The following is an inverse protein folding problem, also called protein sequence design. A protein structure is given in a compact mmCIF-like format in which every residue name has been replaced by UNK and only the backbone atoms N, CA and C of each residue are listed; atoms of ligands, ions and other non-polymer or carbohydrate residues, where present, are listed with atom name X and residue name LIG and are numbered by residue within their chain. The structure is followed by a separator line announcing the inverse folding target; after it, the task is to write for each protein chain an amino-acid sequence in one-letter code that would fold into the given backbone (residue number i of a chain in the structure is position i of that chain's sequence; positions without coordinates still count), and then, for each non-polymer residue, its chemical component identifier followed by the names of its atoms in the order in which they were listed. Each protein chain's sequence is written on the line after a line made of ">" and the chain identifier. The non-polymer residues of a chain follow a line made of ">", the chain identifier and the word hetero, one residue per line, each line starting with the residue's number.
data_IF_001155311165
#
_entry.id   IF_001155311165
#
_cell.length_a   1.000
_cell.length_b   1.000
_cell.length_c   1.000
_cell.angle_alpha   90.00
_cell.angle_beta   90.00
_cell.angle_gamma   90.00
#
_symmetry.space_group_name_H-M   'P 1'
#
loop_
_entity.id
_entity.type
_entity.pdbx_description
1 polymer ?
#
# COMPACT_ATOMS: atom_id res chain seq x y z
N UNK A 1 -0.49 12.59 5.99
CA UNK A 1 -0.63 13.78 6.62
C UNK A 1 -0.60 13.41 8.10
N UNK A 2 0.03 13.40 9.24
CA UNK A 2 0.09 13.33 10.83
C UNK A 2 1.56 12.25 10.85
N UNK A 3 2.42 13.06 10.12
CA UNK A 3 4.02 12.83 9.86
C UNK A 3 5.45 13.59 9.99
N UNK A 4 6.13 13.70 10.63
CA UNK A 4 7.21 15.60 10.51
C UNK A 4 7.57 15.58 8.96
N UNK A 5 7.49 14.38 8.19
CA UNK A 5 8.16 14.77 6.82
C UNK A 5 6.94 15.32 5.98
N UNK A 6 5.97 15.25 6.00
CA UNK A 6 4.46 15.29 5.47
C UNK A 6 4.71 17.01 4.48
N UNK A 7 4.52 17.21 3.77
CA UNK A 7 4.86 18.01 2.69
C UNK A 7 3.51 18.85 2.22
N UNK A 8 2.85 19.04 3.74
CA UNK A 8 1.50 18.74 3.80
C UNK A 8 1.38 20.87 3.12
N UNK A 9 2.21 21.96 3.74
CA UNK A 9 2.14 22.92 2.63
C UNK A 9 1.98 23.14 1.02
N UNK A 10 3.26 22.20 0.22
CA UNK A 10 2.94 21.96 -1.13
C UNK A 10 1.60 21.44 -1.32
N UNK A 11 1.08 20.72 -0.48
CA UNK A 11 -0.22 20.08 -0.82
C UNK A 11 -1.33 20.80 -0.60
N UNK A 12 -1.06 21.92 0.17
CA UNK A 12 -2.28 22.69 0.19
C UNK A 12 -2.13 23.77 -0.61
N UNK A 13 -0.91 24.73 -1.45
CA UNK A 13 -0.71 24.86 -2.44
C UNK A 13 -1.28 24.37 -3.60
N UNK A 14 -0.78 22.77 -4.01
CA UNK A 14 -1.75 22.15 -5.13
C UNK A 14 -3.34 22.16 -4.80
N UNK A 15 -3.58 22.21 -4.00
CA UNK A 15 -5.52 22.33 -3.37
C UNK A 15 -5.56 23.64 -4.42
N UNK A 16 -4.75 24.73 -3.17
CA UNK A 16 -5.11 26.20 -3.58
C UNK A 16 -5.35 26.10 -5.33
N UNK A 17 -4.15 26.39 -6.04
CA UNK A 17 -4.21 26.46 -7.47
C UNK A 17 -4.93 25.27 -8.76
N UNK A 18 -5.24 24.30 -8.03
CA UNK A 18 -6.25 23.06 -9.11
C UNK A 18 -7.67 23.27 -8.58
N UNK A 19 -8.13 23.21 -9.95
CA UNK A 19 -9.85 22.93 -9.63
C UNK A 19 -9.21 21.31 -10.84
N UNK A 20 -10.88 20.96 -9.91
CA UNK A 20 -11.37 19.88 -10.55
C UNK A 20 -12.79 19.16 -10.36
N UNK A 21 -13.38 18.30 -11.36
CA UNK A 21 -14.72 18.27 -10.94
C UNK A 21 -15.22 17.18 -10.16
N UNK A 22 -13.95 15.73 -9.66
CA UNK A 22 -13.88 15.17 -9.02
C UNK A 22 -12.46 15.10 -8.40
N UNK A 23 -12.38 15.41 -6.52
CA UNK A 23 -11.08 15.14 -6.52
C UNK A 23 -10.64 13.24 -5.32
N UNK A 24 -10.19 12.44 -6.10
CA UNK A 24 -9.84 11.17 -5.35
C UNK A 24 -8.54 11.33 -4.41
N UNK A 25 -8.95 10.48 -2.77
CA UNK A 25 -7.45 10.36 -2.15
C UNK A 25 -7.35 8.72 -1.99
N UNK A 26 -6.46 8.65 -2.76
CA UNK A 26 -6.04 7.24 -2.57
C UNK A 26 -5.17 6.74 -2.01
N UNK A 27 -5.95 6.66 -0.56
CA UNK A 27 -5.41 5.62 0.83
C UNK A 27 -3.81 6.60 1.05
N UNK A 28 -3.96 6.32 2.98
CA UNK A 28 -2.77 6.54 3.52
C UNK A 28 -2.39 8.12 3.61
N UNK A 29 -3.52 8.73 3.40
CA UNK A 29 -3.63 10.08 3.30
C UNK A 29 -3.54 10.90 4.62
N UNK A 30 -3.77 10.18 6.19
CA UNK A 30 -3.69 10.48 7.62
C UNK A 30 -2.91 8.68 8.08
N UNK A 31 -1.56 9.08 8.29
CA UNK A 31 -0.89 8.47 9.10
C UNK A 31 -1.12 8.28 10.71
N UNK A 32 -2.53 7.40 10.48
CA UNK A 32 -2.79 6.84 11.59
C UNK A 32 -1.96 6.44 12.59
N UNK A 33 -1.09 5.37 12.37
CA UNK A 33 -0.10 4.41 13.21
C UNK A 33 0.67 5.68 13.62
N UNK A 34 1.51 6.71 12.87
CA UNK A 34 2.26 7.69 13.27
C UNK A 34 1.46 8.20 14.34
N UNK A 35 -0.02 8.53 14.15
CA UNK A 35 -0.34 9.54 15.39
C UNK A 35 -0.80 8.86 16.44
N UNK A 36 -1.21 7.43 16.17
CA UNK A 36 -1.27 6.49 17.74
C UNK A 36 0.14 5.78 18.49
N UNK A 37 1.16 6.54 18.19
CA UNK A 37 2.74 6.34 18.44
C UNK A 37 2.83 7.85 19.17
N UNK A 38 1.86 8.82 19.13
CA UNK A 38 2.33 10.21 19.85
C UNK A 38 2.66 11.39 18.72
N UNK A 39 3.06 10.96 17.52
CA UNK A 39 3.55 11.75 16.46
C UNK A 39 3.02 13.11 16.43
N UNK A 40 3.08 14.55 16.91
CA UNK A 40 2.03 15.67 16.77
C UNK A 40 1.37 15.44 15.71
N UNK A 41 0.14 15.99 15.79
CA UNK A 41 -0.60 17.22 14.81
C UNK A 41 0.08 18.43 14.55
N UNK A 42 0.27 18.78 13.29
CA UNK A 42 0.63 20.20 13.34
C UNK A 42 -0.37 20.86 12.73
N UNK A 43 -0.47 22.20 12.98
CA UNK A 43 -1.53 23.29 12.31
C UNK A 43 -1.66 22.93 10.71
N UNK A 44 -0.44 22.89 10.16
CA UNK A 44 -0.33 22.61 8.66
C UNK A 44 -1.32 21.25 8.04
N UNK A 45 -1.38 20.15 8.87
CA UNK A 45 -1.76 19.01 8.87
C UNK A 45 -3.86 19.71 8.66
N UNK A 46 -4.20 20.41 9.50
CA UNK A 46 -5.41 20.85 9.87
C UNK A 46 -5.74 21.82 8.44
N UNK A 47 -5.01 22.38 8.50
CA UNK A 47 -5.56 23.16 7.13
C UNK A 47 -5.50 22.16 6.10
N UNK A 48 -5.12 21.49 5.58
CA UNK A 48 -5.37 20.47 4.41
C UNK A 48 -6.36 19.93 4.56
N UNK A 49 -6.62 19.49 5.71
CA UNK A 49 -8.40 18.64 5.80
C UNK A 49 -9.34 19.41 5.62
N UNK A 50 -9.44 20.95 6.25
CA UNK A 50 -10.40 22.00 5.99
C UNK A 50 -10.30 21.92 4.61
N UNK A 51 -9.25 22.24 3.52
CA UNK A 51 -9.50 22.36 2.39
C UNK A 51 -10.44 21.68 1.72
N UNK A 52 -9.85 20.28 1.73
CA UNK A 52 -10.48 19.47 1.36
C UNK A 52 -11.77 18.85 1.80
N UNK A 53 -12.45 19.66 3.03
CA UNK A 53 -13.53 19.57 2.83
C UNK A 53 -14.51 21.00 3.04
N UNK A 54 -13.65 22.07 2.78
CA UNK A 54 -14.11 23.03 1.86
C UNK A 54 -14.49 23.00 0.22
N UNK A 55 -13.37 22.01 -0.05
CA UNK A 55 -13.79 21.18 -1.76
C UNK A 55 -14.94 20.21 -1.70
N UNK A 56 -14.97 19.49 -1.08
CA UNK A 56 -16.20 18.88 -1.08
C UNK A 56 -17.72 19.55 -0.80
N UNK A 57 -17.30 20.47 -0.52
CA UNK A 57 -18.97 21.74 -0.49
C UNK A 57 -19.44 21.46 -1.85
N UNK A 58 -18.20 21.87 -2.95
CA UNK A 58 -18.48 22.36 -4.33
C UNK A 58 -18.34 21.09 -5.82
N UNK A 59 -17.39 20.07 -4.86
CA UNK A 59 -16.92 18.98 -6.43
C UNK A 59 -17.07 17.45 -5.27
N UNK A 60 -17.84 16.76 -5.89
CA UNK A 60 -17.21 15.04 -5.20
C UNK A 60 -16.04 15.14 -4.64
N UNK A 61 -15.83 14.86 -3.44
CA UNK A 61 -14.74 13.88 -3.12
C UNK A 61 -14.54 12.38 -2.66
N UNK A 62 -13.68 11.62 -3.07
CA UNK A 62 -13.55 9.94 -2.06
C UNK A 62 -12.25 10.25 -1.92
N UNK A 63 -12.81 9.68 -0.29
CA UNK A 63 -11.51 9.34 0.27
C UNK A 63 -11.18 7.86 0.48
N UNK A 64 -10.09 7.26 -0.32
CA UNK A 64 -10.21 5.67 -0.37
C UNK A 64 -9.64 5.52 0.61
N UNK A 65 -9.75 4.33 1.72
CA UNK A 65 -9.42 4.21 3.01
C UNK A 65 -7.35 3.42 2.21
N UNK A 66 -6.37 3.69 3.14
CA UNK A 66 -5.66 3.04 2.90
C UNK A 66 -5.19 2.15 4.84
N UNK A 67 -3.99 1.68 4.55
CA UNK A 67 -4.11 0.76 5.52
C UNK A 67 -3.10 1.71 6.93
N UNK A 68 -2.76 3.42 6.64
CA UNK A 68 -2.15 3.91 7.30
C UNK A 68 -3.29 4.56 7.82
N UNK A 69 -4.43 4.69 6.86
CA UNK A 69 -5.48 5.27 7.84
C UNK A 69 -7.07 4.15 7.59
N UNK A 70 -6.16 3.26 8.31
CA UNK A 70 -7.33 2.12 8.91
C UNK A 70 -8.88 3.04 10.19
N UNK A 71 -8.13 3.60 10.84
CA UNK A 71 -9.29 4.17 11.55
C UNK A 71 -10.38 4.27 10.63
N UNK A 72 -10.26 4.66 9.84
CA UNK A 72 -11.50 4.93 8.84
C UNK A 72 -11.73 4.48 8.32
N UNK A 73 -11.96 2.54 8.60
CA UNK A 73 -12.87 1.48 8.61
C UNK A 73 -14.25 1.57 9.28
N UNK A 74 -13.90 2.35 10.39
CA UNK A 74 -15.56 2.34 11.15
C UNK A 74 -16.29 3.71 10.99
N UNK A 75 -16.03 4.38 9.62
CA UNK A 75 -16.54 5.40 8.91
C UNK A 75 -17.01 5.13 7.41
N UNK A 76 -16.94 3.82 7.35
CA UNK A 76 -17.12 3.47 5.95
C UNK A 76 -18.59 3.97 5.34
N UNK A 77 -18.55 4.00 4.14
CA UNK A 77 -19.87 4.35 3.32
C UNK A 77 -20.76 5.60 4.19
N UNK A 78 -19.80 6.68 4.98
CA UNK A 78 -20.21 7.53 6.11
C UNK A 78 -19.99 8.96 4.78
N UNK A 79 -21.05 9.65 4.57
CA UNK A 79 -21.06 10.72 3.64
C UNK A 79 -21.14 12.21 5.14
N UNK A 80 -20.28 12.93 4.64
CA UNK A 80 -19.86 14.45 5.40
C UNK A 80 -20.33 15.10 3.97
N UNK A 81 -21.44 15.67 3.33
CA UNK A 81 -21.92 16.70 2.57
C UNK A 81 -21.65 16.05 1.08
N UNK A 82 -20.59 15.90 -0.07
CA UNK A 82 -20.10 15.78 -0.94
C UNK A 82 -18.77 14.88 -0.58
N UNK A 83 -18.41 14.55 0.52
CA UNK A 83 -17.36 13.84 0.61
C UNK A 83 -17.96 12.64 1.21
N UNK A 84 -16.94 11.33 0.67
CA UNK A 84 -17.46 9.61 0.74
C UNK A 84 -16.31 9.06 1.17
N UNK A 85 -16.68 8.00 1.84
CA UNK A 85 -15.18 7.10 2.42
C UNK A 85 -15.26 5.63 1.80
N UNK A 86 -14.56 5.34 0.90
CA UNK A 86 -14.89 3.96 0.32
C UNK A 86 -13.47 3.43 0.57
N UNK A 87 -13.86 1.75 0.04
CA UNK A 87 -12.51 0.62 0.19
C UNK A 87 -12.10 0.83 -1.42
N UNK A 88 -12.61 1.46 -2.57
CA UNK A 88 -12.36 1.87 -3.44
C UNK A 88 -13.58 2.00 -4.49
N UNK A 89 -13.18 2.51 -5.69
CA UNK A 89 -13.96 3.84 -6.39
C UNK A 89 -13.80 3.65 -7.61
N UNK A 90 -15.33 3.06 -8.48
CA UNK A 90 -14.89 3.36 -10.13
C UNK A 90 -15.63 4.20 -10.78
N UNK A 91 -14.67 5.08 -11.34
CA UNK A 91 -14.30 6.15 -11.81
C UNK A 91 -15.29 5.74 -13.16
N UNK A 92 -16.23 6.45 -13.52
CA UNK A 92 -16.62 6.60 -14.80
C UNK A 92 -16.48 7.49 -15.70
N UNK A 93 -15.81 7.68 -16.66
CA UNK A 93 -15.38 9.08 -17.66
C UNK A 93 -16.52 8.85 -18.38
N UNK A 94 -17.56 8.48 -19.39
CA UNK A 94 -18.20 7.70 -20.40
C UNK A 94 -17.58 7.20 -21.32
N UNK A 95 -18.37 6.73 -22.35
CA UNK A 95 -17.76 6.62 -23.59
C UNK A 95 -16.73 5.43 -22.90
N UNK A 96 -17.53 4.30 -22.39
CA UNK A 96 -17.23 3.47 -21.74
C UNK A 96 -15.70 3.23 -21.10
N UNK A 97 -15.10 4.56 -20.84
CA UNK A 97 -14.00 4.46 -20.23
C UNK A 97 -14.26 4.41 -18.63
N UNK A 98 -14.34 3.36 -17.65
CA UNK A 98 -14.20 3.21 -16.64
C UNK A 98 -12.89 2.52 -15.99
N UNK A 99 -12.52 3.70 -14.90
CA UNK A 99 -11.22 2.87 -13.75
C UNK A 99 -11.33 2.68 -12.40
N UNK A 100 -11.21 1.26 -12.39
CA UNK A 100 -11.25 0.63 -10.86
C UNK A 100 -9.84 1.37 -10.07
N UNK A 101 -10.39 1.88 -8.94
CA UNK A 101 -9.15 3.00 -8.18
C UNK A 101 -9.36 2.34 -6.76
N UNK A 102 -8.47 1.73 -6.54
CA UNK A 102 -8.24 1.31 -5.14
C UNK A 102 -6.73 1.54 -4.28
N UNK A 103 -6.74 1.21 -3.23
CA UNK A 103 -5.23 1.51 -2.34
C UNK A 103 -4.49 -0.12 -2.90
N UNK A 104 -3.39 0.20 -2.79
CA UNK A 104 -2.72 -1.10 -3.12
C UNK A 104 -2.67 -1.80 -1.92
N UNK A 105 -3.03 -1.88 -0.53
CA UNK A 105 -3.34 -2.69 0.48
C UNK A 105 -3.47 -3.53 0.46
N UNK A 106 -5.06 -4.17 -0.29
CA UNK A 106 -5.12 -4.97 -0.31
C UNK A 106 -5.01 -6.19 -0.94
N UNK A 107 -3.42 -5.76 -1.44
CA UNK A 107 -2.27 -6.92 -2.12
C UNK A 107 -1.02 -6.99 -1.19
N UNK A 108 -0.74 -6.03 -0.33
CA UNK A 108 -0.10 -5.74 0.69
C UNK A 108 -0.11 -7.17 1.58
N UNK A 109 -0.90 -7.50 1.68
CA UNK A 109 -1.08 -9.15 2.58
C UNK A 109 -0.26 -10.21 2.47
N UNK A 110 0.01 -10.03 0.78
CA UNK A 110 0.60 -10.84 0.23
C UNK A 110 2.12 -10.58 0.12
N UNK A 111 2.55 -9.16 0.42
CA UNK A 111 3.39 -8.24 0.26
C UNK A 111 4.75 -8.72 1.62
N UNK A 112 4.00 -8.51 3.01
CA UNK A 112 4.20 -8.73 4.60
C UNK A 112 4.89 -9.93 4.55
N UNK A 113 4.27 -10.78 4.04
CA UNK A 113 4.91 -12.61 4.36
C UNK A 113 6.58 -12.63 3.38
N UNK A 114 6.53 -11.55 2.38
CA UNK A 114 8.20 -11.35 2.04
C UNK A 114 8.88 -11.08 2.19
N UNK A 115 8.68 -9.44 2.91
CA UNK A 115 9.33 -8.26 3.65
C UNK A 115 10.37 -8.61 4.34
N UNK A 116 9.74 -10.06 5.12
CA UNK A 116 10.68 -10.57 6.45
C UNK A 116 12.00 -11.75 5.89
N UNK A 117 11.42 -12.13 4.11
CA UNK A 117 12.50 -13.28 3.68
C UNK A 117 13.59 -11.88 3.04
N UNK A 118 13.44 -10.76 2.37
CA UNK A 118 13.99 -9.91 2.36
C UNK A 118 14.82 -9.02 2.86
N UNK A 119 14.30 -9.10 4.44
CA UNK A 119 15.23 -8.33 5.36
C UNK A 119 16.11 -9.63 5.66
N UNK A 120 15.60 -11.02 5.58
CA UNK A 120 17.47 -11.68 6.17
C UNK A 120 18.20 -11.87 4.55
N UNK A 121 17.80 -11.41 3.40
CA UNK A 121 18.92 -11.71 2.34
C UNK A 121 19.60 -10.83 2.45
N UNK A 122 20.46 -9.80 3.50
CA UNK A 122 21.78 -9.28 3.00
C UNK A 122 22.23 -9.73 4.35
N UNK A 123 22.07 -9.39 5.77
CA UNK A 123 22.62 -9.71 6.65
C UNK A 123 22.94 -11.22 7.37
N UNK A 124 21.45 -12.06 6.71
CA UNK A 124 21.32 -13.54 6.92
C UNK A 124 21.81 -14.51 6.02
N UNK A 125 22.52 -13.76 5.04
CA UNK A 125 23.12 -14.76 3.71
C UNK A 125 24.34 -15.46 4.09
N UNK A 126 25.22 -14.50 4.74
CA UNK A 126 26.43 -14.72 4.91
C UNK A 126 26.45 -16.10 6.14
N UNK A 127 25.24 -15.63 7.19
CA UNK A 127 25.17 -16.54 8.06
C UNK A 127 24.76 -17.70 7.86
N UNK A 128 23.85 -17.58 6.90
CA UNK A 128 23.23 -18.42 6.05
C UNK A 128 24.04 -19.67 5.34
N UNK A 129 25.06 -19.29 4.46
CA UNK A 129 25.98 -20.04 4.23
C UNK A 129 26.85 -20.57 5.34
N UNK A 130 26.76 -19.68 6.04
CA UNK A 130 27.59 -20.53 7.40
C UNK A 130 27.70 -21.99 8.22
N UNK A 131 26.08 -21.40 8.15
CA UNK A 131 25.33 -22.80 8.99
C UNK A 131 24.95 -23.46 7.86
N UNK A 132 24.89 -23.84 6.61
CA UNK A 132 24.85 -24.42 5.59
C UNK A 132 26.17 -25.33 5.59
N UNK A 133 27.42 -24.42 5.80
CA UNK A 133 28.72 -25.87 5.42
C UNK A 133 28.54 -26.97 6.73
N UNK A 134 28.10 -25.72 8.30
CA UNK A 134 28.27 -26.88 9.14
C UNK A 134 27.49 -27.66 8.99
N UNK A 135 26.16 -27.23 8.68
CA UNK A 135 24.61 -28.58 8.66
C UNK A 135 25.43 -29.94 7.43
N UNK A 136 25.82 -29.23 6.84
CA UNK A 136 26.07 -30.02 5.42
C UNK A 136 27.52 -31.38 5.87
N UNK A 137 28.42 -30.73 6.78
CA UNK A 137 29.36 -31.33 7.38
C UNK A 137 28.94 -32.35 8.58
N UNK A 138 28.00 -32.19 9.20
CA UNK A 138 27.03 -32.92 9.96
C UNK A 138 26.26 -33.76 9.18
N UNK A 139 25.60 -33.48 7.99
CA UNK A 139 25.43 -34.27 7.21
C UNK A 139 25.81 -35.21 6.50
N UNK A 140 27.11 -34.76 6.09
CA UNK A 140 28.18 -36.02 5.88
C UNK A 140 28.54 -37.32 6.39
N UNK A 141 28.60 -36.74 7.64
CA UNK A 141 29.12 -37.37 8.77
C UNK A 141 27.45 -38.91 9.30
N UNK A 142 26.88 -38.19 9.11
CA UNK A 142 25.42 -39.44 8.99
C UNK A 142 24.92 -39.68 7.60
N UNK A 143 25.82 -39.74 6.54
CA UNK A 143 26.01 -40.24 5.17
C UNK A 143 24.10 -40.02 4.63
N UNK A 144 24.42 -38.75 4.65
CA UNK A 144 23.21 -37.86 3.97
C UNK A 144 23.31 -37.04 3.09
N UNK A 145 22.44 -37.07 1.88
CA UNK A 145 22.86 -35.83 0.91
C UNK A 145 23.05 -34.89 0.97
N UNK A 146 24.00 -34.33 0.17
CA UNK A 146 24.11 -32.48 0.19
C UNK A 146 22.92 -31.83 0.39
N UNK A 147 22.64 -30.91 1.03
CA UNK A 147 21.51 -29.88 1.28
C UNK A 147 21.92 -28.77 0.89
N UNK A 148 21.18 -27.91 0.14
CA UNK A 148 21.32 -26.16 -0.68
C UNK A 148 20.71 -25.34 -0.12
N UNK A 149 21.11 -24.49 1.13
CA UNK A 149 20.19 -23.60 1.27
C UNK A 149 20.06 -22.29 0.17
N UNK A 150 20.99 -22.43 -0.21
CA UNK A 150 20.98 -21.13 -1.67
C UNK A 150 20.00 -21.80 -3.01
N UNK A 151 19.88 -22.82 -2.93
CA UNK A 151 18.68 -23.44 -4.24
C UNK A 151 17.50 -22.52 -3.16
N UNK A 152 16.71 -22.94 -2.11
CA UNK A 152 15.72 -22.65 -1.16
C UNK A 152 15.45 -20.95 -1.42
N UNK A 153 16.85 -19.71 -0.95
CA UNK A 153 16.42 -18.83 -1.25
C UNK A 153 16.23 -18.45 -2.84
N UNK A 154 17.22 -19.02 -3.55
CA UNK A 154 16.93 -18.58 -5.09
C UNK A 154 15.05 -18.93 -5.54
N UNK A 155 14.86 -19.94 -5.21
CA UNK A 155 13.30 -20.28 -5.21
C UNK A 155 11.99 -19.41 -4.97
N UNK A 156 12.35 -18.94 -3.19
CA UNK A 156 11.79 -17.31 -2.91
C UNK A 156 11.89 -16.01 -3.49
N UNK A 157 13.12 -15.91 -4.05
CA UNK A 157 13.76 -14.59 -4.79
C UNK A 157 12.21 -15.16 -6.32
N UNK A 158 12.58 -16.29 -6.60
CA UNK A 158 11.44 -16.61 -8.01
C UNK A 158 10.42 -16.38 -7.77
N UNK A 159 9.66 -16.72 -6.34
CA UNK A 159 8.47 -16.32 -6.03
C UNK A 159 7.95 -14.84 -6.06
N UNK A 160 9.04 -14.02 -5.25
CA UNK A 160 8.59 -12.78 -4.95
C UNK A 160 8.72 -12.23 -6.11
N UNK A 161 9.88 -12.25 -7.38
CA UNK A 161 9.52 -11.83 -9.20
C UNK A 161 8.29 -12.09 -9.53
N UNK A 162 7.82 -13.96 -9.48
CA UNK A 162 6.45 -14.03 -9.75
C UNK A 162 5.46 -13.19 -9.03
N UNK A 163 5.58 -13.03 -7.89
CA UNK A 163 4.71 -12.59 -7.16
C UNK A 163 4.15 -10.64 -7.98
N UNK A 164 5.32 -9.99 -8.16
CA UNK A 164 5.37 -8.49 -8.69
C UNK A 164 4.31 -8.49 -10.13
N UNK A 165 4.85 -10.13 -10.79
CA UNK A 165 3.60 -10.52 -11.95
C UNK A 165 2.61 -10.62 -11.41
N UNK A 166 2.01 -11.43 -10.74
CA UNK A 166 0.87 -11.55 -10.25
C UNK A 166 0.21 -10.27 -9.71
N UNK A 167 0.69 -9.74 -9.39
CA UNK A 167 0.20 -8.11 -9.13
C UNK A 167 -0.40 -7.57 -10.32
N UNK A 168 0.58 -7.56 -11.11
CA UNK A 168 -0.47 -6.59 -12.36
C UNK A 168 -1.40 -7.71 -13.03
N UNK A 169 -1.23 -8.68 -13.14
CA UNK A 169 -2.52 -9.48 -13.35
C UNK A 169 -3.59 -9.99 -12.53
N UNK A 170 -3.19 -9.44 -11.29
CA UNK A 170 -4.18 -9.17 -10.04
C UNK A 170 -5.35 -7.45 -10.26
N UNK A 171 -4.47 -7.27 -10.08
CA UNK A 171 -5.27 -5.13 -10.48
C UNK A 171 -5.86 -5.52 -11.85
N UNK A 172 -5.66 -5.77 -12.99
CA UNK A 172 -6.20 -6.32 -14.34
C UNK A 172 -7.25 -7.60 -14.13
N UNK A 173 -7.13 -8.27 -13.42
CA UNK A 173 -8.78 -9.14 -12.74
C UNK A 173 -9.58 -8.53 -12.53
N UNK A 174 -9.46 -7.63 -11.28
CA UNK A 174 -10.24 -6.86 -10.67
C UNK A 174 -10.57 -5.73 -11.60
N UNK A 175 -10.03 -5.29 -11.97
CA UNK A 175 -10.59 -4.15 -13.24
C UNK A 175 -11.37 -4.77 -14.07
N UNK A 176 -11.50 -5.85 -14.61
CA UNK A 176 -12.11 -6.62 -15.25
C UNK A 176 -13.46 -7.29 -14.51
N UNK A 177 -13.38 -7.71 -13.45
CA UNK A 177 -14.41 -8.21 -12.21
C UNK A 177 -15.35 -7.16 -12.10
N UNK A 178 -15.12 -6.07 -12.17
CA UNK A 178 -15.91 -4.39 -11.87
C UNK A 178 -16.27 -3.60 -13.53
N UNK A 179 -16.11 -4.54 -14.62
CA UNK A 179 -16.29 -3.81 -15.57
C UNK A 179 -15.58 -2.75 -16.01
N UNK A 180 -14.22 -2.54 -15.75
CA UNK A 180 -13.59 -1.30 -15.85
C UNK A 180 -12.47 -1.38 -17.02
N UNK A 181 -12.25 -0.56 -17.70
CA UNK A 181 -11.20 -0.52 -18.66
C UNK A 181 -9.46 -0.49 -18.27
N UNK A 182 -9.41 0.46 -17.20
CA UNK A 182 -8.43 0.28 -16.56
C UNK A 182 -8.19 0.54 -14.94
#
# INVERSE_FOLDING_TARGET
>A
LGTEDCKAQEFLDFLNNHHTDILIINGDFVDGWALSRGVRWRAKHTKVISKVLDISRKVPVVWIRGNHDEFLHDFMHMHLGRLQVEENYILDLGEGKKYFIFHGDILDVFVAKWKWIAKIGSAGYDFALRLNTWYNMWRKWRKLPYYSISKDIKQGVKAAVNYITDFEVSAVKLAKQNNCTG
#
